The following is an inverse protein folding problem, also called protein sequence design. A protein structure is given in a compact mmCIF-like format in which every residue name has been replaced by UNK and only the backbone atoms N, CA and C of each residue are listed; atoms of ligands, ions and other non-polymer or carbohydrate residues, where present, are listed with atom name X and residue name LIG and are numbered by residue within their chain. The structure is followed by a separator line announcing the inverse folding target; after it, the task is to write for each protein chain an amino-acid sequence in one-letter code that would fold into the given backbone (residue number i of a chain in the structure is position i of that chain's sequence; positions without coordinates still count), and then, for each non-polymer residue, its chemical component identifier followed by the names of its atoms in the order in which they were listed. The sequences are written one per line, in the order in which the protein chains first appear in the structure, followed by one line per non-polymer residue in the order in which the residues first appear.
data_IF_353318073508
#
_entry.id   IF_353318073508
#
_cell.length_a   1.000
_cell.length_b   1.000
_cell.length_c   1.000
_cell.angle_alpha   90.00
_cell.angle_beta   90.00
_cell.angle_gamma   90.00
#
_symmetry.space_group_name_H-M   'P 1'
#
loop_
_entity.id
_entity.type
_entity.pdbx_description
1 polymer ?
#
# COMPACT_ATOMS: atom_id res chain seq x y z
N UNK A 1 -10.76 14.25 23.82
CA UNK A 1 -10.87 14.74 22.60
C UNK A 1 -11.53 14.18 21.38
N UNK A 2 -12.41 13.78 20.53
CA UNK A 2 -12.37 13.11 19.96
C UNK A 2 -11.29 12.73 18.78
N UNK A 3 -10.93 11.77 18.84
CA UNK A 3 -9.53 11.44 18.13
C UNK A 3 -9.64 11.71 16.11
N UNK A 4 -9.15 11.92 15.81
CA UNK A 4 -8.86 12.06 14.18
C UNK A 4 -8.93 10.96 13.68
N UNK A 5 -9.67 10.56 12.71
CA UNK A 5 -9.78 9.28 11.74
C UNK A 5 -8.24 10.07 11.25
N UNK A 6 -7.26 8.99 11.29
CA UNK A 6 -5.87 9.13 9.93
C UNK A 6 -6.70 8.50 8.38
N UNK A 7 -5.90 8.95 7.51
CA UNK A 7 -6.69 8.40 5.92
C UNK A 7 -6.10 6.95 6.10
N UNK A 8 -5.09 6.57 6.73
CA UNK A 8 -4.95 5.23 7.06
C UNK A 8 -5.86 4.31 7.56
N UNK A 9 -7.06 4.98 8.84
CA UNK A 9 -7.84 4.44 9.67
C UNK A 9 -8.95 3.83 8.34
N UNK A 10 -9.42 4.95 7.49
CA UNK A 10 -10.48 4.89 6.73
C UNK A 10 -10.13 3.94 5.68
N UNK A 11 -8.51 3.98 5.13
CA UNK A 11 -8.52 3.11 3.83
C UNK A 11 -8.63 1.49 5.06
N UNK A 12 -8.49 1.16 6.05
CA UNK A 12 -8.26 -0.05 6.50
C UNK A 12 -9.52 -0.50 6.73
N UNK A 13 -10.26 0.35 7.36
CA UNK A 13 -12.11 -0.04 7.72
C UNK A 13 -12.48 -0.35 6.01
N UNK A 14 -11.84 0.25 5.26
CA UNK A 14 -12.46 0.28 3.50
C UNK A 14 -12.45 -1.28 3.30
N UNK A 15 -10.60 -1.87 3.78
CA UNK A 15 -10.34 -3.03 3.20
C UNK A 15 -11.07 -4.35 3.96
N UNK A 16 -11.30 -4.22 5.33
CA UNK A 16 -12.42 -5.06 6.35
C UNK A 16 -13.15 -5.01 6.28
N UNK A 17 -13.76 -4.36 5.70
CA UNK A 17 -15.28 -3.80 5.17
C UNK A 17 -15.24 -5.06 3.59
N UNK A 18 -14.32 -4.46 2.85
CA UNK A 18 -14.10 -5.52 1.86
C UNK A 18 -14.11 -7.18 1.84
N UNK A 19 -12.82 -7.27 3.05
CA UNK A 19 -12.34 -8.69 3.70
C UNK A 19 -13.95 -9.29 3.92
N UNK A 20 -14.97 -8.82 4.77
CA UNK A 20 -16.25 -9.31 5.66
C UNK A 20 -17.10 -9.28 4.62
N UNK A 21 -17.45 -8.58 3.20
CA UNK A 21 -18.14 -8.78 2.32
C UNK A 21 -17.78 -8.33 1.19
N UNK A 22 -17.36 -9.34 0.64
CA UNK A 22 -16.17 -9.46 -0.44
C UNK A 22 -17.13 -9.36 -1.93
N UNK A 23 -18.83 -9.54 -2.33
CA UNK A 23 -19.35 -9.20 -3.22
C UNK A 23 -20.18 -7.90 -2.99
N UNK A 24 -19.82 -7.29 -1.90
CA UNK A 24 -20.65 -5.28 -1.71
C UNK A 24 -19.88 -4.92 -3.13
N UNK A 25 -20.57 -3.85 -2.85
CA UNK A 25 -20.75 -2.71 -3.96
C UNK A 25 -19.93 -1.34 -3.64
N UNK A 26 -18.99 -1.38 -4.34
CA UNK A 26 -18.46 -0.29 -3.49
C UNK A 26 -18.93 1.43 -3.37
N UNK A 27 -20.04 1.53 -4.13
CA UNK A 27 -21.07 2.28 -3.40
C UNK A 27 -21.72 2.52 -2.07
N UNK A 28 -21.51 0.71 -1.85
CA UNK A 28 -22.25 0.52 -0.54
C UNK A 28 -20.60 0.89 0.64
N UNK A 29 -19.30 0.22 -0.22
CA UNK A 29 -18.51 0.77 0.93
C UNK A 29 -18.40 2.26 1.43
N UNK A 30 -18.21 3.42 0.28
CA UNK A 30 -18.48 4.85 0.38
C UNK A 30 -19.45 5.12 1.10
N UNK A 31 -20.81 4.92 1.16
CA UNK A 31 -21.63 4.80 2.40
C UNK A 31 -21.61 4.56 3.65
N UNK A 32 -21.11 3.36 3.94
CA UNK A 32 -20.51 3.10 5.14
C UNK A 32 -19.25 4.48 5.45
N UNK A 33 -18.33 4.57 4.81
CA UNK A 33 -17.54 5.14 5.36
C UNK A 33 -18.03 6.33 5.97
N UNK A 34 -19.01 6.95 4.81
CA UNK A 34 -19.73 8.45 5.39
C UNK A 34 -20.43 8.23 6.53
N UNK A 35 -21.18 6.82 6.67
CA UNK A 35 -22.03 6.92 7.75
C UNK A 35 -21.53 6.90 8.95
N UNK A 36 -19.96 5.64 9.30
CA UNK A 36 -19.63 6.16 10.30
C UNK A 36 -18.67 7.35 10.40
N UNK A 37 -17.70 7.82 9.78
CA UNK A 37 -16.76 8.92 9.52
C UNK A 37 -17.64 10.24 9.61
N UNK A 38 -18.46 10.93 8.46
CA UNK A 38 -19.08 11.50 8.60
C UNK A 38 -19.42 12.93 9.38
N UNK A 39 -19.80 12.39 10.46
CA UNK A 39 -20.22 12.93 11.54
C UNK A 39 -19.22 13.35 12.42
N UNK A 40 -17.82 13.26 12.12
CA UNK A 40 -16.68 13.19 12.86
C UNK A 40 -15.59 14.72 12.29
N UNK A 41 -14.58 14.97 13.10
CA UNK A 41 -13.70 15.80 12.52
C UNK A 41 -13.27 15.52 11.33
N UNK A 42 -12.54 16.33 10.34
CA UNK A 42 -11.90 15.57 9.03
C UNK A 42 -10.43 15.16 9.69
N UNK A 43 -9.88 14.10 9.06
CA UNK A 43 -8.36 13.80 9.41
C UNK A 43 -7.46 15.09 8.78
N UNK A 44 -6.05 15.05 8.98
CA UNK A 44 -5.10 15.83 8.98
C UNK A 44 -4.08 15.42 8.20
N UNK A 45 -4.02 16.51 7.11
CA UNK A 45 -3.15 16.38 5.89
C UNK A 45 -1.47 15.83 6.51
N UNK A 46 -0.94 16.04 7.63
CA UNK A 46 0.01 15.46 7.56
C UNK A 46 0.04 14.20 7.53
N UNK A 47 -1.16 13.41 7.64
CA UNK A 47 -1.05 11.99 7.73
C UNK A 47 -1.58 11.28 6.50
N UNK A 48 -2.08 11.87 5.18
CA UNK A 48 -1.88 12.00 4.02
C UNK A 48 -1.12 10.84 3.28
N UNK A 49 -1.58 9.69 3.85
CA UNK A 49 -0.78 8.34 3.36
C UNK A 49 -1.48 7.03 3.89
N UNK A 50 -1.26 6.31 2.42
CA UNK A 50 -1.91 4.53 2.78
C UNK A 50 -0.68 3.85 3.34
N UNK A 51 -0.75 2.69 3.68
CA UNK A 51 -0.04 1.51 4.09
C UNK A 51 0.79 1.03 3.00
N UNK A 52 1.94 0.51 3.20
CA UNK A 52 2.86 0.75 1.15
C UNK A 52 1.81 -1.07 1.06
N UNK A 53 1.78 -0.99 0.13
CA UNK A 53 1.00 -2.20 -0.84
C UNK A 53 2.23 -2.08 -2.37
N UNK A 54 3.30 -1.92 -2.45
CA UNK A 54 4.10 -2.48 -3.10
C UNK A 54 4.67 -3.75 -3.62
N UNK A 55 4.06 -4.46 -2.76
CA UNK A 55 4.36 -6.06 -3.03
C UNK A 55 3.56 -6.62 -3.95
N UNK A 56 2.04 -5.65 -4.04
CA UNK A 56 0.19 -5.81 -4.50
C UNK A 56 0.35 -5.10 -5.67
N UNK A 57 0.52 -4.03 -5.75
CA UNK A 57 0.01 -2.87 -6.34
C UNK A 57 1.29 -1.99 -6.51
N UNK A 58 2.26 -1.29 -7.92
CA UNK A 58 2.67 -0.25 -8.08
C UNK A 58 2.42 1.26 -7.09
N UNK A 59 3.39 2.12 -6.40
CA UNK A 59 3.45 3.03 -5.31
C UNK A 59 1.78 4.31 -6.21
N UNK A 60 2.19 4.41 -7.40
CA UNK A 60 1.14 5.31 -8.30
C UNK A 60 0.08 4.67 -8.08
N UNK A 61 -0.59 3.30 -8.16
CA UNK A 61 -1.74 3.56 -8.58
C UNK A 61 -2.27 3.12 -6.94
N UNK A 62 -1.71 2.32 -6.17
CA UNK A 62 -2.30 2.64 -4.35
C UNK A 62 -2.25 3.80 -3.55
N UNK A 63 -1.48 4.62 -4.01
CA UNK A 63 -1.21 6.19 -3.88
C UNK A 63 -2.45 7.22 -4.68
N UNK A 64 -2.94 6.09 -5.63
CA UNK A 64 -3.95 7.28 -6.81
C UNK A 64 -5.26 8.06 -6.52
N UNK A 65 -5.73 7.43 -5.45
CA UNK A 65 -6.73 8.26 -4.71
C UNK A 65 -6.60 9.58 -3.28
N UNK A 66 -5.45 9.91 -3.04
CA UNK A 66 -4.36 10.65 -1.97
C UNK A 66 -5.12 12.27 -2.36
N UNK A 67 -4.55 12.41 -4.01
CA UNK A 67 -4.98 13.79 -4.53
C UNK A 67 -6.80 13.97 -4.10
N UNK A 68 -7.21 12.83 -4.60
CA UNK A 68 -9.01 13.34 -4.32
C UNK A 68 -8.60 14.00 -2.70
N UNK A 69 -8.46 12.43 -1.78
CA UNK A 69 -8.54 12.62 -0.17
C UNK A 69 -8.31 14.05 -0.32
N UNK A 70 -6.84 14.75 -0.68
CA UNK A 70 -6.65 16.14 -0.28
C UNK A 70 -7.64 16.91 -0.13
N UNK A 71 -7.99 17.08 -1.43
CA UNK A 71 -9.25 18.07 -2.04
C UNK A 71 -10.47 17.76 -1.16
N UNK A 72 -10.98 16.23 -0.96
CA UNK A 72 -11.87 16.46 -0.22
C UNK A 72 -11.49 17.01 1.53
N UNK A 73 -10.08 16.42 1.71
CA UNK A 73 -9.93 17.20 3.28
C UNK A 73 -10.21 19.33 3.32
N UNK A 74 -9.77 19.61 2.27
CA UNK A 74 -9.24 20.71 2.04
C UNK A 74 -10.91 21.35 1.60
N UNK A 75 -11.81 20.53 0.91
CA UNK A 75 -13.48 20.85 0.54
C UNK A 75 -14.18 20.59 1.82
N UNK A 76 -13.92 20.00 3.10
CA UNK A 76 -14.62 19.54 4.10
C UNK A 76 -15.59 18.61 3.22
N UNK A 77 -15.34 17.87 2.83
CA UNK A 77 -16.30 16.87 2.04
C UNK A 77 -15.88 15.67 1.97
N UNK A 78 -16.63 14.78 3.36
CA UNK A 78 -16.55 13.41 3.63
C UNK A 78 -16.89 12.07 2.36
N UNK A 79 -18.06 13.28 1.13
CA UNK A 79 -18.27 12.50 0.23
C UNK A 79 -16.90 11.94 -0.92
N UNK A 80 -15.78 13.22 -1.06
CA UNK A 80 -14.93 13.57 -1.34
C UNK A 80 -13.55 12.09 -0.92
N UNK A 81 -13.53 12.49 0.32
CA UNK A 81 -12.25 11.40 1.54
C UNK A 81 -13.09 9.83 0.94
N UNK A 82 -14.11 9.54 1.12
CA UNK A 82 -14.53 8.05 0.80
C UNK A 82 -14.33 7.82 -0.69
N UNK A 83 -14.39 8.77 -1.89
CA UNK A 83 -14.36 8.86 -2.86
C UNK A 83 -12.97 8.06 -3.39
N UNK A 84 -11.89 9.09 -2.89
CA UNK A 84 -10.34 8.75 -3.13
C UNK A 84 -9.81 7.68 -2.62
N UNK A 85 -10.53 7.42 -1.14
CA UNK A 85 -10.26 5.89 -0.50
C UNK A 85 -10.89 4.76 -1.23
N UNK A 86 -11.71 4.55 -2.34
CA UNK A 86 -12.22 3.71 -3.02
C UNK A 86 -11.65 3.89 -4.11
N UNK A 87 -11.13 4.81 -4.76
CA UNK A 87 -10.13 4.90 -5.83
C UNK A 87 -8.84 3.81 -5.53
N UNK A 88 -8.22 4.14 -4.41
CA UNK A 88 -7.01 3.66 -4.06
C UNK A 88 -7.14 2.01 -4.27
N UNK A 89 -8.29 1.61 -2.92
CA UNK A 89 -8.87 0.32 -2.45
C UNK A 89 -9.29 -0.34 -4.07
N UNK A 90 -9.96 0.55 -5.24
CA UNK A 90 -10.10 -0.66 -6.46
C UNK A 90 -9.06 -0.63 -7.12
N UNK A 91 -7.68 0.08 -7.02
CA UNK A 91 -6.53 -0.53 -7.47
C UNK A 91 -5.73 -1.64 -7.22
N UNK A 92 -5.72 -1.72 -5.67
CA UNK A 92 -4.94 -2.60 -4.84
C UNK A 92 -5.88 -4.08 -4.66
N UNK A 93 -7.34 -3.96 -5.32
CA UNK A 93 -8.25 -5.12 -5.73
C UNK A 93 -8.09 -5.60 -7.00
N UNK A 94 -7.81 -4.42 -7.71
CA UNK A 94 -8.40 -4.95 -9.15
C UNK A 94 -7.19 -5.26 -9.80
N UNK A 95 -6.03 -5.07 -9.90
CA UNK A 95 -5.00 -4.89 -10.21
C UNK A 95 -3.91 -6.45 -10.11
N UNK A 96 -4.25 -7.17 -8.99
CA UNK A 96 -3.78 -8.34 -8.62
C UNK A 96 -4.74 -9.51 -10.35
N UNK A 97 -5.89 -9.32 -10.37
CA UNK A 97 -6.89 -9.77 -11.47
C UNK A 97 -6.58 -9.70 -12.57
N UNK A 98 -6.24 -8.33 -13.07
CA UNK A 98 -5.70 -7.91 -14.37
C UNK A 98 -4.87 -8.43 -15.13
N UNK A 99 -3.50 -8.20 -13.70
CA UNK A 99 -2.00 -8.45 -13.92
C UNK A 99 -1.64 -9.59 -14.52
N UNK A 100 -2.41 -10.55 -14.81
CA UNK A 100 -2.73 -11.63 -15.38
C UNK A 100 -1.76 -12.54 -15.16
N UNK A 101 -0.84 -12.44 -14.36
CA UNK A 101 0.40 -13.38 -13.78
C UNK A 101 0.94 -12.93 -12.63
N UNK A 102 1.54 -13.90 -11.38
CA UNK A 102 2.00 -12.85 -9.97
C UNK A 102 3.01 -12.90 -10.57
N UNK A 103 4.10 -13.91 -11.10
CA UNK A 103 5.61 -14.00 -11.56
C UNK A 103 6.04 -13.95 -12.62
N UNK A 104 5.34 -12.70 -13.31
CA UNK A 104 5.43 -11.83 -14.33
C UNK A 104 7.14 -10.96 -14.19
N UNK A 105 8.36 -11.54 -15.31
CA UNK A 105 9.13 -10.60 -14.93
C UNK A 105 9.19 -9.04 -15.48
N UNK A 106 8.09 -8.98 -15.83
CA UNK A 106 7.90 -7.58 -16.29
C UNK A 106 7.68 -6.67 -15.09
N UNK A 107 7.27 -7.44 -14.13
CA UNK A 107 6.85 -6.00 -12.93
C UNK A 107 7.84 -6.30 -12.00
N UNK A 108 9.61 -5.48 -12.40
CA UNK A 108 10.09 -5.42 -11.24
C UNK A 108 10.17 -4.83 -10.28
N UNK A 109 9.04 -3.73 -9.86
CA UNK A 109 8.44 -3.06 -8.80
C UNK A 109 8.30 -3.83 -7.98
N UNK A 110 7.81 -5.11 -7.89
CA UNK A 110 7.66 -6.36 -7.26
C UNK A 110 8.41 -6.86 -6.45
N UNK A 111 9.54 -7.09 -7.14
CA UNK A 111 11.22 -7.71 -7.05
C UNK A 111 11.72 -6.34 -5.82
N UNK A 112 11.84 -6.70 -4.14
CA UNK A 112 12.05 -6.06 -3.51
C UNK A 112 13.77 -5.97 -3.31
N UNK A 113 14.39 -7.47 -3.98
CA UNK A 113 15.86 -7.93 -4.10
C UNK A 113 16.41 -7.43 -5.18
N UNK A 114 15.61 -7.04 -5.98
CA UNK A 114 16.45 -6.80 -8.00
C UNK A 114 17.25 -4.97 -7.43
N UNK A 115 17.02 -4.60 -6.42
CA UNK A 115 17.93 -3.23 -5.86
C UNK A 115 18.90 -3.82 -4.61
N UNK A 116 18.82 -4.85 -3.84
CA UNK A 116 19.66 -5.36 -2.83
C UNK A 116 20.26 -5.86 -3.03
N UNK A 117 20.26 -7.49 -4.45
CA UNK A 117 21.49 -8.26 -4.54
C UNK A 117 22.41 -7.72 -4.97
N UNK A 118 22.39 -6.74 -6.04
CA UNK A 118 24.37 -5.79 -6.53
C UNK A 118 24.71 -4.63 -5.26
N UNK A 119 23.98 -4.15 -4.54
CA UNK A 119 24.48 -3.70 -3.56
C UNK A 119 24.65 -4.48 -2.24
N UNK A 120 24.21 -5.57 -1.67
CA UNK A 120 24.53 -6.99 -0.84
C UNK A 120 25.96 -7.31 -1.36
N UNK A 121 26.01 -7.74 -2.76
CA UNK A 121 27.56 -8.03 -3.44
C UNK A 121 28.59 -6.96 -3.14
N UNK A 122 28.40 -6.02 -3.38
CA UNK A 122 29.53 -4.91 -3.09
C UNK A 122 29.45 -4.67 -1.59
N UNK A 123 28.23 -4.99 -0.89
CA UNK A 123 28.55 -4.69 0.84
C UNK A 123 29.55 -5.75 1.01
N UNK A 124 29.44 -7.10 0.88
CA UNK A 124 29.78 -8.46 1.21
C UNK A 124 31.62 -8.43 0.61
N UNK A 125 31.77 -7.81 -0.89
CA UNK A 125 33.26 -8.09 -0.71
C UNK A 125 33.97 -7.16 -0.02
N UNK A 126 33.26 -5.92 0.71
CA UNK A 126 33.78 -4.71 0.81
C UNK A 126 33.66 -4.71 2.69
N UNK A 127 33.61 -5.51 3.22
CA UNK A 127 33.32 -5.63 4.31
C UNK A 127 33.51 -7.49 5.30
N UNK A 128 33.68 -7.91 3.96
CA UNK A 128 33.78 -9.49 4.71
C UNK A 128 34.97 -10.07 3.88
N UNK A 129 36.13 -10.12 5.15
CA UNK A 129 37.39 -10.41 5.04
C UNK A 129 37.11 -11.49 3.77
N UNK A 130 38.38 -11.92 3.55
CA UNK A 130 38.35 -12.97 2.55
C UNK A 130 38.76 -14.30 2.83
N UNK A 131 38.78 -14.45 4.24
CA UNK A 131 39.05 -15.60 5.28
C UNK A 131 37.60 -15.68 5.58
N UNK A 132 37.39 -15.28 6.04
CA UNK A 132 35.16 -15.62 6.57
C UNK A 132 34.81 -15.79 5.30
N UNK A 133 35.04 -15.05 4.38
CA UNK A 133 34.38 -15.79 2.53
C UNK A 133 34.75 -17.00 2.20
N UNK A 134 35.95 -17.67 2.79
CA UNK A 134 36.51 -18.77 2.17
C UNK A 134 35.80 -19.88 3.54
N UNK A 135 36.09 -19.51 4.56
CA UNK A 135 34.69 -20.51 5.35
C UNK A 135 33.52 -20.63 5.01
N UNK A 136 32.88 -19.45 5.00
CA UNK A 136 31.69 -19.37 4.24
C UNK A 136 31.49 -20.77 3.20
N UNK A 137 32.42 -20.16 2.12
CA UNK A 137 32.34 -21.43 0.86
C UNK A 137 32.29 -22.63 1.28
N UNK A 138 33.67 -23.09 2.10
CA UNK A 138 33.55 -24.27 2.66
C UNK A 138 32.43 -24.73 3.36
N UNK A 139 31.62 -24.36 4.02
CA UNK A 139 30.59 -24.83 4.76
C UNK A 139 29.35 -24.72 3.71
N UNK A 140 29.46 -24.32 3.04
CA UNK A 140 28.16 -24.43 1.65
C UNK A 140 28.21 -25.90 0.71
N UNK A 141 29.60 -26.13 0.74
CA UNK A 141 29.74 -27.74 -0.21
C UNK A 141 29.16 -28.47 0.75
N UNK A 142 28.72 -29.62 -0.17
CA UNK A 142 28.18 -30.82 0.25
C UNK A 142 29.19 -31.62 1.06
#
# INVERSE_FOLDING_TARGET
MAEKPTVTDIFQFALDLRKSEPNGSYDDVKSRIVSKFGSGPFPDTAYLTIPEYDNIVPEEDWTSGLPVVLRGIQNESWKEIAHGIMISLEQVENYPKQSLREDDASKDWRNRNEGIADAEEKVLDKWMPEDLMEIARRQIRP
#
